data_IF_281703708131
#
_entry.id   IF_281703708131
#
_cell.length_a   1.000
_cell.length_b   1.000
_cell.length_c   1.000
_cell.angle_alpha   90.00
_cell.angle_beta   90.00
_cell.angle_gamma   90.00
#
_symmetry.space_group_name_H-M   'P 1'
#
loop_
_entity.id
_entity.type
_entity.pdbx_description
1 polymer ?
#
# COMPACT_ATOMS: atom_id res chain seq x y z
N UNK A 1 -4.96 6.97 9.13
CA UNK A 1 -5.42 6.79 8.16
C UNK A 1 -6.66 7.08 7.58
N UNK A 2 -7.42 7.71 7.30
CA UNK A 2 -9.17 7.83 7.00
C UNK A 2 -8.96 6.64 5.20
N UNK A 3 -10.38 6.76 5.55
CA UNK A 3 -11.00 5.62 4.07
C UNK A 3 -11.03 6.32 3.37
N UNK A 4 -10.60 7.85 2.81
CA UNK A 4 -10.42 8.53 1.47
C UNK A 4 -8.61 8.57 1.65
N UNK A 5 -7.90 8.81 2.61
CA UNK A 5 -6.77 9.06 2.70
C UNK A 5 -6.11 7.34 2.12
N UNK A 6 -7.12 6.33 2.19
CA UNK A 6 -6.40 4.90 1.93
C UNK A 6 -6.70 5.07 0.48
N UNK A 7 -7.63 5.36 -0.36
CA UNK A 7 -8.03 5.61 -1.38
C UNK A 7 -7.58 5.99 -1.98
N UNK A 8 -6.88 7.32 -1.92
CA UNK A 8 -5.85 8.21 -2.26
C UNK A 8 -4.76 7.56 -2.45
N UNK A 9 -3.99 7.08 -1.52
CA UNK A 9 -2.87 6.43 -1.49
C UNK A 9 -2.57 5.14 -2.18
N UNK A 10 -3.52 4.35 -2.22
CA UNK A 10 -3.95 3.14 -3.37
C UNK A 10 -3.71 3.94 -4.70
N UNK A 11 -4.28 4.71 -4.90
CA UNK A 11 -4.25 5.17 -6.36
C UNK A 11 -2.99 6.33 -6.69
N UNK A 12 -2.57 6.87 -5.74
CA UNK A 12 -1.36 7.44 -5.96
C UNK A 12 0.05 6.52 -6.15
N UNK A 13 -0.03 5.50 -5.30
CA UNK A 13 1.24 4.17 -4.98
C UNK A 13 0.87 3.30 -6.45
N UNK A 14 -0.63 3.42 -7.15
CA UNK A 14 -0.93 2.84 -8.80
C UNK A 14 -1.15 1.49 -8.36
N UNK A 15 -1.68 1.03 -7.48
CA UNK A 15 -1.96 -0.28 -7.27
C UNK A 15 -3.04 -1.20 -7.78
N UNK A 16 -2.68 -2.09 -8.47
CA UNK A 16 -4.30 -3.27 -8.84
C UNK A 16 -4.93 -3.57 -7.66
N UNK A 17 -5.55 -4.51 -7.68
CA UNK A 17 -6.08 -5.22 -6.68
C UNK A 17 -5.82 -6.14 -6.24
N UNK A 18 -5.09 -6.82 -7.51
CA UNK A 18 -3.96 -8.38 -7.33
C UNK A 18 -2.36 -7.44 -6.86
N UNK A 19 -2.48 -6.57 -6.71
CA UNK A 19 -1.04 -5.73 -6.04
C UNK A 19 -1.45 -5.88 -4.31
N UNK A 20 -2.25 -5.35 -4.13
CA UNK A 20 -3.05 -5.08 -2.68
C UNK A 20 -3.13 -6.53 -2.02
N UNK A 21 -3.40 -7.35 -3.06
CA UNK A 21 -4.10 -8.75 -2.47
C UNK A 21 -2.21 -9.62 -2.05
N UNK A 22 -1.53 -9.03 -2.68
CA UNK A 22 -0.16 -9.90 -2.85
C UNK A 22 1.31 -8.83 -1.67
N UNK A 23 0.59 -8.07 -2.01
CA UNK A 23 1.67 -7.01 -0.87
C UNK A 23 1.06 -6.41 0.62
N UNK A 24 -0.45 -6.78 0.68
CA UNK A 24 -0.67 -6.33 1.86
C UNK A 24 -1.69 -7.54 2.49
N UNK A 25 -1.98 -8.51 1.86
CA UNK A 25 -2.54 -9.78 2.08
C UNK A 25 -4.29 -9.06 2.03
N UNK A 26 -4.68 -8.17 1.49
CA UNK A 26 -6.11 -7.49 1.28
C UNK A 26 -6.62 -8.00 0.40
N UNK A 27 -7.89 -8.74 0.81
CA UNK A 27 -8.61 -9.46 -0.36
C UNK A 27 -9.36 -8.40 -0.86
N UNK A 28 -10.67 -8.26 -1.96
CA UNK A 28 -11.15 -7.34 -2.44
C UNK A 28 -12.32 -6.78 -2.15
N UNK A 29 -13.12 -7.69 -0.83
CA UNK A 29 -14.04 -7.41 -0.09
C UNK A 29 -13.41 -6.50 0.87
N UNK A 30 -12.40 -6.84 1.88
CA UNK A 30 -11.68 -6.38 2.81
C UNK A 30 -11.46 -4.92 2.17
N UNK A 31 -10.54 -4.92 1.15
CA UNK A 31 -10.51 -3.73 0.30
C UNK A 31 -11.38 -2.16 0.74
N UNK A 32 -12.47 -3.12 0.35
CA UNK A 32 -13.73 -2.03 -0.01
C UNK A 32 -14.36 -2.11 1.27
N UNK A 33 -13.93 -2.65 2.50
CA UNK A 33 -14.88 -2.07 3.54
C UNK A 33 -13.96 -1.61 4.62
N UNK A 34 -12.68 -1.50 3.89
CA UNK A 34 -11.67 -0.49 4.43
C UNK A 34 -11.38 1.23 3.65
N UNK A 35 -12.18 1.12 2.39
CA UNK A 35 -12.49 2.38 1.54
C UNK A 35 -13.76 2.94 2.12
N UNK A 36 -14.55 2.19 2.19
CA UNK A 36 -15.93 2.58 2.96
C UNK A 36 -16.12 2.59 4.12
N UNK A 37 -14.66 2.61 4.68
CA UNK A 37 -14.92 3.01 6.41
C UNK A 37 -15.61 1.59 7.62
N UNK A 38 -15.98 0.65 6.90
CA UNK A 38 -16.82 -0.24 7.36
C UNK A 38 -15.82 -0.96 8.81
N UNK A 39 -14.66 -0.83 8.30
CA UNK A 39 -13.03 -1.45 9.06
C UNK A 39 -12.10 -0.48 9.12
N UNK A 40 -11.83 -0.37 10.16
CA UNK A 40 -10.06 0.41 10.45
C UNK A 40 -9.10 0.03 9.67
N UNK A 41 -8.74 0.88 9.09
CA UNK A 41 -7.19 0.37 8.37
C UNK A 41 -6.14 -0.01 9.25
N UNK A 42 -5.48 -1.14 9.06
CA UNK A 42 -4.81 -1.67 9.78
C UNK A 42 -3.87 -0.77 9.84
N UNK A 43 -3.02 -0.60 11.13
CA UNK A 43 -1.86 0.49 11.30
C UNK A 43 -0.54 0.37 10.35
N UNK A 44 0.31 -1.18 10.30
CA UNK A 44 1.08 -1.70 9.41
C UNK A 44 0.70 -0.86 7.68
N UNK A 45 -0.63 -1.25 7.35
CA UNK A 45 -1.11 -0.88 5.92
C UNK A 45 -0.91 0.51 5.59
N UNK A 46 -1.50 1.33 6.58
CA UNK A 46 -1.63 2.96 6.82
C UNK A 46 -0.17 3.24 7.02
N UNK A 47 1.18 2.71 7.59
CA UNK A 47 2.01 3.36 7.39
C UNK A 47 2.63 2.89 6.00
N UNK A 48 2.78 1.94 5.83
CA UNK A 48 3.32 1.47 4.52
C UNK A 48 3.00 2.53 3.02
N UNK A 49 1.40 2.30 2.89
CA UNK A 49 0.88 3.43 2.06
C UNK A 49 1.64 4.98 2.61
N UNK A 50 1.25 5.58 3.73
CA UNK A 50 2.27 6.70 3.70
C UNK A 50 3.13 7.01 3.97
N UNK A 51 4.26 6.41 3.41
CA UNK A 51 5.41 5.94 2.84
C UNK A 51 5.78 6.50 1.65
N UNK A 52 4.59 5.37 1.05
CA UNK A 52 4.82 5.41 -0.39
C UNK A 52 4.11 6.84 -0.78
N UNK A 53 2.86 7.35 -0.36
CA UNK A 53 2.62 8.36 -0.61
C UNK A 53 3.43 9.56 -0.20
N UNK A 54 3.96 10.03 0.68
CA UNK A 54 5.26 10.72 0.89
C UNK A 54 6.50 10.90 0.05
N UNK A 55 6.98 9.38 -0.44
CA UNK A 55 8.17 9.55 -1.34
C UNK A 55 7.42 9.73 -2.59
N UNK A 56 6.60 9.37 -3.62
CA UNK A 56 5.56 9.41 -4.29
C UNK A 56 6.27 7.80 -4.85
N UNK A 57 6.31 6.98 -4.02
CA UNK A 57 6.89 5.71 -4.64
C UNK A 57 5.60 4.73 -4.89
N UNK A 58 5.74 4.71 -6.58
CA UNK A 58 5.00 3.64 -7.17
C UNK A 58 4.98 2.34 -6.48
N UNK A 59 4.36 1.08 -6.69
CA UNK A 59 4.38 -0.39 -6.34
C UNK A 59 5.62 -1.16 -7.08
N UNK A 60 5.16 -0.64 -8.67
CA UNK A 60 6.33 -0.92 -9.58
C UNK A 60 7.73 -0.51 -9.15
N UNK A 61 8.08 0.53 -8.73
CA UNK A 61 9.50 1.34 -8.42
C UNK A 61 9.52 0.75 -6.85
N UNK A 62 8.74 0.15 -6.00
CA UNK A 62 8.79 -0.21 -4.77
C UNK A 62 9.25 -2.07 -4.78
N UNK A 63 8.96 -2.44 -6.04
CA UNK A 63 9.31 -3.65 -6.34
C UNK A 63 10.75 -3.50 -6.89
N UNK A 64 10.80 -2.98 -7.81
CA UNK A 64 12.25 -2.63 -8.45
C UNK A 64 13.33 -2.58 -7.10
N UNK A 65 13.29 -1.54 -6.41
CA UNK A 65 14.25 -1.22 -4.78
C UNK A 65 13.86 -2.73 -4.10
N UNK A 66 12.56 -3.33 -3.86
CA UNK A 66 12.82 -4.67 -3.27
C UNK A 66 13.94 -5.68 -3.68
N UNK A 67 13.70 -5.61 -5.30
CA UNK A 67 14.73 -6.61 -5.72
C UNK A 67 16.40 -6.38 -5.95
N UNK A 68 16.50 -4.85 -5.53
CA UNK A 68 17.83 -4.27 -5.78
C UNK A 68 18.44 -4.62 -4.39
N UNK A 69 19.54 -6.07 -4.41
CA UNK A 69 20.25 -6.58 -3.60
C UNK A 69 21.04 -4.99 -2.41
N UNK A 70 21.54 -3.83 -3.52
CA UNK A 70 22.03 -2.85 -2.30
C UNK A 70 20.91 -2.01 -1.14
N UNK A 71 19.27 -2.07 -1.53
CA UNK A 71 18.23 -1.97 -0.89
C UNK A 71 18.05 -2.93 0.13
N UNK A 72 17.90 -4.14 -0.13
CA UNK A 72 17.66 -5.39 0.83
C UNK A 72 19.21 -5.52 1.89
N UNK A 73 19.83 -5.20 1.47
CA UNK A 73 21.22 -5.18 2.93
C UNK A 73 21.10 -3.64 3.45
N UNK A 74 20.38 -3.16 4.34
CA UNK A 74 20.80 -2.05 5.00
C UNK A 74 20.75 -3.03 6.63
N UNK A 75 21.37 -2.56 6.98
CA UNK A 75 21.43 -2.97 8.79
C UNK A 75 20.70 -3.05 9.17
#
# INVERSE_FOLDING_TARGET
>A
MTPSEFSAAVVVARMSASDIQELLGIDERTRSQLASGEKPVPRCVALCLWLMAAYGVSILEARVLAEDPRVAKSP
#
